data_IF_835875806700
#
_entry.id   IF_835875806700
#
_cell.length_a   1.000
_cell.length_b   1.000
_cell.length_c   1.000
_cell.angle_alpha   90.00
_cell.angle_beta   90.00
_cell.angle_gamma   90.00
#
_symmetry.space_group_name_H-M   'P 1'
#
loop_
_entity.id
_entity.type
_entity.pdbx_description
1 polymer ?
#
# COMPACT_ATOMS: atom_id res chain seq x y z
N UNK A 1 14.19 3.50 -0.47
CA UNK A 1 14.49 2.44 -0.99
C UNK A 1 13.18 1.24 -0.50
N UNK A 2 12.92 1.47 0.92
CA UNK A 2 11.82 0.76 1.21
C UNK A 2 10.54 0.68 0.73
N UNK A 3 9.51 2.05 0.52
CA UNK A 3 8.88 1.63 -0.57
C UNK A 3 8.37 1.28 -1.66
N UNK A 4 9.78 1.87 -2.55
CA UNK A 4 9.80 1.23 -3.51
C UNK A 4 9.85 -0.44 -3.74
N UNK A 5 10.81 -1.15 -2.90
CA UNK A 5 10.52 -2.45 -2.80
C UNK A 5 9.19 -2.64 -2.49
N UNK A 6 8.43 -2.35 -1.13
CA UNK A 6 6.94 -2.79 -1.14
C UNK A 6 6.35 -2.52 -2.48
N UNK A 7 6.41 -1.54 -3.27
CA UNK A 7 5.58 -1.48 -4.67
C UNK A 7 5.84 -2.41 -5.66
N UNK A 8 7.20 -3.18 -5.56
CA UNK A 8 7.84 -3.84 -6.25
C UNK A 8 7.32 -5.35 -5.83
N UNK A 9 7.23 -5.81 -4.87
CA UNK A 9 6.39 -6.87 -4.28
C UNK A 9 5.08 -6.97 -4.46
N UNK A 10 4.63 -5.78 -4.20
CA UNK A 10 2.99 -5.94 -4.80
C UNK A 10 2.34 -6.07 -5.92
N UNK A 11 3.47 -5.38 -6.59
CA UNK A 11 3.58 -5.86 -8.20
C UNK A 11 3.95 -7.45 -8.88
N UNK A 12 4.89 -7.64 -8.15
CA UNK A 12 5.21 -9.33 -8.10
C UNK A 12 3.64 -10.30 -8.07
N UNK A 13 3.49 -10.04 -7.18
CA UNK A 13 1.90 -10.68 -6.22
C UNK A 13 1.07 -10.64 -7.76
N UNK A 14 1.05 -9.67 -7.92
CA UNK A 14 -0.19 -9.13 -8.71
C UNK A 14 -0.07 -9.71 -10.05
N UNK A 15 1.27 -9.72 -10.71
CA UNK A 15 1.61 -10.60 -11.94
C UNK A 15 1.41 -12.24 -11.67
N UNK A 16 1.96 -12.63 -10.57
CA UNK A 16 1.55 -13.97 -10.13
C UNK A 16 -0.12 -14.37 -10.38
N UNK A 17 -0.70 -13.60 -9.72
CA UNK A 17 -2.19 -13.98 -9.58
C UNK A 17 -3.06 -13.88 -11.30
N UNK A 18 -2.53 -13.11 -12.06
CA UNK A 18 -2.83 -12.39 -13.63
C UNK A 18 -2.45 -13.99 -14.24
N UNK A 19 -0.99 -14.79 -14.04
CA UNK A 19 -0.58 -15.48 -14.75
C UNK A 19 -1.33 -16.84 -14.18
N UNK A 20 -1.44 -17.02 -12.79
CA UNK A 20 -2.11 -18.10 -12.53
C UNK A 20 -3.86 -18.31 -12.74
N UNK A 21 -4.44 -16.99 -13.06
CA UNK A 21 -5.44 -16.86 -13.86
C UNK A 21 -5.65 -17.42 -15.22
N UNK A 22 -4.34 -17.55 -15.93
CA UNK A 22 -3.90 -17.22 -17.28
C UNK A 22 -4.72 -16.34 -18.02
N UNK A 23 -4.53 -15.06 -16.94
CA UNK A 23 -5.69 -13.94 -17.56
C UNK A 23 -4.58 -13.48 -18.71
N UNK A 24 -5.47 -12.60 -19.94
CA UNK A 24 -5.27 -11.96 -21.31
C UNK A 24 -4.71 -11.09 -20.33
N UNK A 25 -4.94 -10.06 -19.30
CA UNK A 25 -4.67 -8.53 -18.83
C UNK A 25 -3.14 -9.22 -18.20
N UNK A 26 -2.42 -8.02 -19.03
CA UNK A 26 -0.93 -7.87 -18.03
C UNK A 26 -1.74 -6.47 -16.61
N UNK A 27 -0.63 -6.85 -15.85
CA UNK A 27 -0.67 -5.36 -14.65
C UNK A 27 -0.66 -3.85 -15.20
N UNK A 28 -0.18 -3.62 -16.49
CA UNK A 28 0.30 -2.48 -16.98
C UNK A 28 -1.45 -2.13 -18.00
N UNK A 29 -2.33 -3.03 -18.30
CA UNK A 29 -3.34 -3.10 -18.71
C UNK A 29 -4.53 -2.61 -17.56
N UNK A 30 -4.09 -2.63 -16.35
CA UNK A 30 -5.24 -2.43 -15.20
C UNK A 30 -4.80 -0.49 -14.94
N UNK A 31 -5.92 0.23 -14.85
CA UNK A 31 -6.22 1.50 -14.65
C UNK A 31 -5.10 1.68 -12.74
N UNK A 32 -4.61 3.25 -13.31
CA UNK A 32 -4.00 3.77 -11.77
C UNK A 32 -2.50 2.53 -11.98
N UNK A 33 -1.18 3.29 -11.12
CA UNK A 33 0.04 3.12 -10.60
C UNK A 33 -0.08 2.83 -9.06
N UNK A 34 1.41 1.95 -9.71
CA UNK A 34 1.91 1.30 -7.70
C UNK A 34 1.09 0.48 -7.23
N UNK A 35 1.62 0.51 -6.02
CA UNK A 35 0.23 0.02 -5.18
C UNK A 35 -0.85 0.16 -4.89
N UNK A 36 -1.66 1.37 -6.05
CA UNK A 36 -3.39 1.36 -6.16
C UNK A 36 -3.46 0.32 -7.35
N UNK A 37 -2.83 0.43 -7.97
CA UNK A 37 -2.87 -0.90 -9.14
C UNK A 37 -3.02 -1.94 -8.68
N UNK A 38 -1.91 -2.47 -7.59
CA UNK A 38 -2.08 -4.24 -7.16
C UNK A 38 -3.51 -4.23 -6.19
N UNK A 39 -4.17 -3.17 -5.79
CA UNK A 39 -5.56 -3.15 -4.82
C UNK A 39 -6.21 -3.31 -5.68
N UNK A 40 -6.52 -3.17 -6.99
CA UNK A 40 -7.40 -3.05 -8.21
C UNK A 40 -7.04 -4.52 -8.06
N UNK A 41 -6.41 -5.12 -8.66
CA UNK A 41 -5.81 -6.78 -8.97
C UNK A 41 -6.43 -7.76 -7.66
N UNK A 42 -6.00 -7.61 -6.59
CA UNK A 42 -6.49 -8.33 -5.54
C UNK A 42 -7.82 -8.01 -5.28
N UNK A 43 -8.29 -6.64 -5.12
CA UNK A 43 -9.86 -6.77 -4.69
C UNK A 43 -10.82 -7.13 -6.19
N UNK A 44 -10.46 -6.95 -7.40
CA UNK A 44 -11.19 -6.93 -8.60
C UNK A 44 -11.48 -8.45 -8.82
N UNK A 45 -10.00 -9.01 -9.37
CA UNK A 45 -9.37 -10.33 -9.94
C UNK A 45 -9.53 -11.38 -8.95
N UNK A 46 -8.50 -10.90 -8.18
CA UNK A 46 -8.52 -12.11 -6.94
C UNK A 46 -9.41 -12.38 -6.03
N UNK A 47 -10.11 -11.54 -5.50
CA UNK A 47 -11.37 -11.06 -4.88
C UNK A 47 -10.96 -11.26 -3.33
N UNK A 48 -9.90 -10.81 -2.99
CA UNK A 48 -9.18 -11.33 -1.67
C UNK A 48 -9.74 -10.53 -0.49
N UNK A 49 -9.84 -10.62 0.60
CA UNK A 49 -10.58 -10.18 1.80
C UNK A 49 -9.82 -8.93 2.22
N UNK A 50 -10.25 -7.86 1.31
CA UNK A 50 -9.44 -6.16 1.90
C UNK A 50 -9.88 -6.06 3.47
N UNK A 51 -11.02 -6.72 3.89
CA UNK A 51 -11.29 -6.13 5.13
C UNK A 51 -10.14 -6.72 6.52
N UNK A 52 -9.78 -7.53 6.02
CA UNK A 52 -8.61 -8.36 6.63
C UNK A 52 -7.10 -7.90 6.82
N UNK A 53 -6.99 -6.70 6.19
CA UNK A 53 -5.42 -5.78 6.22
C UNK A 53 -5.97 -4.60 6.02
N UNK A 54 -6.99 -3.79 6.07
CA UNK A 54 -7.53 -2.49 5.55
C UNK A 54 -6.65 -1.72 6.76
N UNK A 55 -6.41 -2.11 7.56
CA UNK A 55 -5.72 -1.00 8.50
C UNK A 55 -4.12 -0.76 8.34
N UNK A 56 -3.57 -2.02 7.93
CA UNK A 56 -2.00 -1.93 7.46
C UNK A 56 -1.61 -1.04 6.23
N UNK A 57 -2.95 -1.54 5.06
CA UNK A 57 -2.73 -0.92 4.07
C UNK A 57 -3.00 0.46 3.79
N UNK A 58 -3.77 1.31 4.85
CA UNK A 58 -4.62 2.12 4.61
C UNK A 58 -3.03 3.17 5.37
N UNK A 59 -2.03 2.60 6.42
CA UNK A 59 -1.39 2.79 7.06
C UNK A 59 0.22 3.35 6.04
N UNK A 60 0.10 1.94 5.37
CA UNK A 60 1.44 2.32 3.93
C UNK A 60 0.89 3.18 3.24
N UNK A 61 -0.47 3.10 2.54
CA UNK A 61 -0.64 4.30 1.59
C UNK A 61 -0.73 5.60 2.19
N UNK A 62 -1.34 5.47 3.64
CA UNK A 62 -0.86 7.30 4.34
C UNK A 62 0.50 7.27 4.09
N UNK A 63 1.44 6.73 4.55
CA UNK A 63 3.17 6.93 4.54
C UNK A 63 3.54 6.70 3.01
N UNK A 64 2.92 6.37 1.91
CA UNK A 64 3.08 6.87 0.86
C UNK A 64 2.98 8.19 0.12
N UNK A 65 2.14 8.89 0.70
CA UNK A 65 1.29 10.10 0.16
C UNK A 65 2.67 10.83 1.56
N UNK A 66 2.86 10.64 2.86
CA UNK A 66 4.22 11.55 3.43
C UNK A 66 5.19 11.41 2.43
N UNK A 67 5.52 10.13 2.22
CA UNK A 67 7.12 9.86 1.56
C UNK A 67 7.11 11.26 0.07
N UNK A 68 5.66 11.00 -0.28
CA UNK A 68 5.85 11.69 -1.67
C UNK A 68 5.74 13.60 -1.62
N UNK A 69 5.04 13.71 -0.28
CA UNK A 69 5.65 15.44 0.23
C UNK A 69 7.11 15.67 0.22
N UNK A 70 7.18 14.54 1.23
CA UNK A 70 8.73 14.88 1.79
C UNK A 70 9.93 14.98 0.19
N UNK A 71 9.55 14.41 -0.59
CA UNK A 71 10.57 13.93 -1.84
C UNK A 71 10.24 15.09 -2.59
N UNK A 72 9.02 15.42 -3.29
CA UNK A 72 8.19 16.42 -4.18
C UNK A 72 7.98 17.78 -3.46
N UNK A 73 8.01 18.14 -2.16
CA UNK A 73 6.93 19.41 -1.82
C UNK A 73 8.00 19.61 -0.71
N UNK A 74 9.62 19.16 -0.25
CA UNK A 74 9.87 19.27 1.24
C UNK A 74 9.18 19.51 2.46
N UNK A 75 8.33 18.31 2.13
CA UNK A 75 7.25 18.24 3.51
C UNK A 75 6.30 19.21 3.47
N UNK A 76 6.21 19.90 2.75
CA UNK A 76 5.06 21.12 2.75
C UNK A 76 3.84 20.42 2.48
N UNK A 77 2.57 20.94 3.38
CA UNK A 77 1.59 20.00 2.32
C UNK A 77 0.37 21.47 2.27
N UNK A 78 -0.11 21.51 1.20
CA UNK A 78 -1.17 22.23 1.07
C UNK A 78 -2.65 21.99 1.89
N UNK A 79 -3.70 23.01 1.88
CA UNK A 79 -4.63 22.25 3.00
C UNK A 79 -5.77 21.60 2.36
N UNK A 80 -5.70 21.84 0.97
CA UNK A 80 -6.18 21.34 -0.25
C UNK A 80 -6.09 18.97 0.09
N UNK A 81 -5.23 19.38 0.82
CA UNK A 81 -4.57 17.32 0.81
C UNK A 81 -5.38 16.88 1.79
N UNK A 82 -6.79 17.21 1.79
CA UNK A 82 -7.47 16.61 2.99
C UNK A 82 -7.31 15.34 3.68
N UNK A 83 -7.25 14.25 2.64
CA UNK A 83 -6.98 12.88 3.36
C UNK A 83 -5.29 12.67 3.49
N UNK A 84 -4.50 13.50 3.20
CA UNK A 84 -2.92 13.35 3.87
C UNK A 84 -2.92 13.80 5.01
N UNK A 85 -3.98 14.85 5.32
CA UNK A 85 -3.93 15.47 6.50
C UNK A 85 -4.95 14.95 7.80
N UNK A 86 -5.85 13.93 6.84
CA UNK A 86 -6.81 13.22 7.85
C UNK A 86 -5.87 12.14 8.43
N UNK A 87 -5.36 11.41 7.38
CA UNK A 87 -4.00 10.45 7.59
C UNK A 87 -2.94 11.02 8.97
N UNK A 88 -2.32 12.40 8.63
CA UNK A 88 -1.55 12.46 10.08
C UNK A 88 -2.53 12.86 11.16
N UNK A 89 -3.53 13.85 11.16
CA UNK A 89 -4.37 13.64 12.68
C UNK A 89 -4.39 12.32 12.98
N UNK A 90 -4.40 11.33 12.49
CA UNK A 90 -5.07 10.01 12.87
C UNK A 90 -3.60 9.73 14.11
N UNK A 91 -2.61 9.77 13.35
CA UNK A 91 -1.12 8.93 13.49
C UNK A 91 -0.88 10.04 14.59
N UNK A 92 -0.27 9.14 15.90
CA UNK A 92 0.78 10.17 16.93
C UNK A 92 1.87 10.45 16.95
N UNK A 93 2.50 9.66 15.79
CA UNK A 93 4.14 9.73 15.41
C UNK A 93 4.00 11.12 14.14
N UNK A 94 2.82 11.58 13.41
CA UNK A 94 3.23 12.55 12.67
C UNK A 94 2.64 13.32 13.38
N UNK A 95 2.92 15.18 12.80
CA UNK A 95 2.21 16.39 12.92
C UNK A 95 2.23 17.52 12.14
N UNK A 96 1.53 18.26 11.47
CA UNK A 96 1.94 19.78 10.60
C UNK A 96 2.02 20.34 11.69
N UNK A 97 3.63 21.42 11.35
CA UNK A 97 3.79 22.70 12.17
C UNK A 97 4.15 23.08 10.85
N UNK A 98 3.97 25.24 10.68
CA UNK A 98 4.08 25.69 9.98
C UNK A 98 3.82 25.43 8.67
N UNK A 99 2.97 24.27 8.27
CA UNK A 99 2.40 24.08 6.81
C UNK A 99 3.63 22.51 6.54
N UNK A 100 4.55 22.23 7.29
CA UNK A 100 5.02 21.23 7.12
C UNK A 100 5.07 20.06 7.78
N UNK A 101 5.24 18.91 7.05
CA UNK A 101 4.77 17.49 8.47
C UNK A 101 6.42 17.49 9.05
N UNK A 102 5.94 16.99 10.36
CA UNK A 102 6.83 16.36 11.17
C UNK A 102 6.37 15.34 11.57
N UNK A 103 8.05 14.26 11.79
CA UNK A 103 8.12 12.67 11.98
C UNK A 103 8.49 12.69 13.39
N UNK A 104 8.05 12.08 14.18
CA UNK A 104 8.06 12.01 15.82
C UNK A 104 9.40 10.20 15.38
N UNK A 105 9.99 10.20 16.54
CA UNK A 105 10.87 8.99 16.91
C UNK A 105 10.40 8.11 16.56
N UNK A 106 10.64 6.93 16.38
CA UNK A 106 9.58 5.74 16.47
C UNK A 106 8.51 5.67 15.16
N UNK A 107 8.31 6.09 14.25
CA UNK A 107 7.71 6.43 13.41
C UNK A 107 7.93 5.35 12.05
N UNK A 108 9.22 5.26 12.29
CA UNK A 108 10.00 4.48 10.79
C UNK A 108 9.78 2.57 11.42
N UNK A 109 9.80 3.05 12.41
CA UNK A 109 9.68 1.39 13.40
C UNK A 109 8.36 1.10 13.21
N UNK A 110 7.28 2.03 13.03
CA UNK A 110 5.95 1.38 13.02
C UNK A 110 5.33 1.66 11.40
N UNK A 111 6.33 1.82 10.44
CA UNK A 111 5.99 1.80 9.42
C UNK A 111 6.56 0.45 8.80
N UNK A 112 7.90 -0.03 9.51
CA UNK A 112 8.41 -1.04 8.69
C UNK A 112 7.11 -2.23 9.27
N UNK A 113 7.04 -2.39 10.80
CA UNK A 113 6.12 -3.42 11.14
C UNK A 113 4.66 -3.51 10.43
N UNK A 114 4.59 -2.45 9.75
CA UNK A 114 2.74 -2.46 9.31
C UNK A 114 3.30 -2.71 7.18
N UNK A 115 4.62 -2.67 6.99
CA UNK A 115 4.74 -3.31 6.01
C UNK A 115 4.60 -4.94 6.34
N UNK A 116 5.90 -4.99 7.23
CA UNK A 116 5.70 -6.83 7.46
C UNK A 116 4.18 -7.04 7.46
N UNK A 117 3.55 -7.12 8.38
CA UNK A 117 2.05 -7.68 8.37
C UNK A 117 1.08 -7.48 7.60
N UNK A 118 1.37 -6.50 6.50
CA UNK A 118 1.13 -6.12 4.79
C UNK A 118 1.20 -7.53 4.47
N UNK A 119 2.46 -7.82 4.32
CA UNK A 119 3.09 -9.04 3.15
C UNK A 119 2.66 -10.20 4.30
N UNK A 120 2.61 -10.20 5.01
CA UNK A 120 1.90 -11.74 5.66
C UNK A 120 0.94 -11.97 5.39
N UNK A 121 -0.47 -10.84 5.99
CA UNK A 121 -1.74 -10.94 5.68
C UNK A 121 -1.92 -11.19 3.72
N UNK A 122 -0.98 -10.62 3.07
CA UNK A 122 -0.94 -10.82 1.43
C UNK A 122 -0.61 -12.06 1.49
N UNK A 123 0.13 -12.94 2.12
CA UNK A 123 0.55 -14.32 1.50
C UNK A 123 -0.07 -15.28 2.14
N UNK A 124 -0.83 -14.58 3.42
CA UNK A 124 -2.22 -15.81 3.67
C UNK A 124 -3.61 -15.91 2.80
N UNK A 125 -3.56 -14.27 1.95
CA UNK A 125 -4.71 -14.25 1.11
C UNK A 125 -4.71 -14.76 -0.35
N UNK A 126 -2.56 -14.91 -1.08
CA UNK A 126 -2.41 -15.19 -1.57
C UNK A 126 -2.49 -17.05 -1.91
N UNK A 127 -2.42 -17.93 -0.93
CA UNK A 127 -2.07 -19.45 -0.06
C UNK A 127 -3.61 -19.44 0.04
N UNK A 128 -4.89 -18.48 0.13
CA UNK A 128 -5.97 -18.86 -0.11
C UNK A 128 -6.61 -19.36 -1.48
N UNK A 129 -6.19 -18.28 -2.07
CA UNK A 129 -6.39 -18.01 -3.64
C UNK A 129 -5.97 -19.29 -4.21
N UNK A 130 -4.82 -19.47 -4.09
CA UNK A 130 -3.99 -20.92 -5.27
C UNK A 130 -4.82 -22.08 -4.39
N UNK A 131 -5.35 -22.43 -3.25
CA UNK A 131 -5.79 -23.49 -2.93
C UNK A 131 -7.48 -23.65 -3.33
N UNK A 132 -8.14 -22.78 -3.30
CA UNK A 132 -9.13 -22.36 -4.23
C UNK A 132 -9.33 -22.60 -5.44
N UNK A 133 -7.95 -22.27 -5.86
CA UNK A 133 -8.24 -22.11 -7.83
C UNK A 133 -7.51 -23.59 -7.93
N UNK A 134 -6.92 -24.18 -7.09
CA UNK A 134 -6.15 -25.35 -7.58
C UNK A 134 -5.14 -25.54 -8.41
N UNK A 135 -4.28 -24.39 -7.95
CA UNK A 135 -3.34 -23.59 -8.45
C UNK A 135 -2.13 -24.81 -7.92
N UNK A 136 -1.83 -25.60 -7.94
CA UNK A 136 -0.78 -26.67 -7.35
C UNK A 136 0.47 -27.02 -8.20
#
# INVERSE_FOLDING_TARGET
MTFNKLESNLEGISQIILSALKSKLKTKDMYGKGIARSKLIFDKIANFRFENYKNEWDYVVGFQAIRNLLVHSDGFISPDNIKTIGFIKKNAKLSISGGRVNIQEGCINELIQACIDLIELLGKEVNYFIKKNNLS
#
